data_IF_694281681114
#
_entry.id   IF_694281681114
#
_cell.length_a   1.000
_cell.length_b   1.000
_cell.length_c   1.000
_cell.angle_alpha   90.00
_cell.angle_beta   90.00
_cell.angle_gamma   90.00
#
_symmetry.space_group_name_H-M   'P 1'
#
loop_
_entity.id
_entity.type
_entity.pdbx_description
1 polymer ?
#
# COMPACT_ATOMS: atom_id res chain seq x y z
N UNK A 1 19.87 -22.84 4.95
CA UNK A 1 18.75 -21.80 4.82
C UNK A 1 18.39 -21.12 6.26
N UNK A 2 18.52 -20.29 7.16
CA UNK A 2 18.28 -19.74 8.23
C UNK A 2 16.47 -19.93 8.26
N UNK A 3 16.46 -20.87 9.33
CA UNK A 3 14.68 -21.19 9.56
C UNK A 3 14.62 -19.44 10.39
N UNK A 4 13.35 -19.07 9.80
CA UNK A 4 12.89 -17.46 10.37
C UNK A 4 12.03 -18.39 11.29
N UNK A 5 11.87 -17.35 12.96
CA UNK A 5 11.17 -17.80 13.69
C UNK A 5 9.56 -17.30 13.98
N UNK A 6 9.11 -17.05 12.42
CA UNK A 6 7.71 -16.85 12.02
C UNK A 6 7.54 -16.82 10.83
N UNK A 7 6.07 -17.53 10.65
CA UNK A 7 5.97 -17.79 9.26
C UNK A 7 4.73 -17.01 9.04
N UNK A 8 4.38 -16.55 7.99
CA UNK A 8 2.78 -15.82 7.37
C UNK A 8 2.70 -16.40 6.58
N UNK A 9 1.63 -15.36 5.68
CA UNK A 9 0.60 -15.64 4.62
C UNK A 9 0.99 -13.98 3.90
N UNK A 10 1.09 -14.64 2.45
CA UNK A 10 0.68 -13.60 1.34
C UNK A 10 0.22 -14.39 0.38
N UNK A 11 -0.71 -14.04 -0.32
CA UNK A 11 -2.29 -13.93 -1.09
C UNK A 11 -1.64 -12.61 -1.93
N UNK A 12 -2.00 -13.66 -3.24
CA UNK A 12 -1.87 -12.45 -4.71
C UNK A 12 -2.42 -12.92 -5.71
N UNK A 13 -3.28 -12.14 -6.35
CA UNK A 13 -4.09 -12.35 -7.42
C UNK A 13 -3.13 -12.11 -8.81
N UNK A 14 -2.09 -12.35 -9.30
CA UNK A 14 -0.70 -12.39 -9.73
C UNK A 14 -1.02 -13.74 -11.21
N UNK A 15 -1.12 -13.10 -12.26
CA UNK A 15 -1.86 -14.09 -13.09
C UNK A 15 -3.33 -14.81 -12.86
N UNK A 16 -3.85 -14.28 -12.15
CA UNK A 16 -5.48 -14.58 -12.29
C UNK A 16 -6.06 -13.69 -12.21
N UNK A 17 -5.68 -12.39 -11.63
CA UNK A 17 -6.67 -10.74 -12.01
C UNK A 17 -5.89 -10.12 -11.57
N UNK A 18 -5.80 -9.15 -13.26
CA UNK A 18 -4.90 -7.70 -13.07
C UNK A 18 -5.72 -6.58 -13.66
N UNK A 19 -5.24 -5.61 -13.28
CA UNK A 19 -6.28 -4.78 -13.94
C UNK A 19 -4.80 -3.17 -13.87
N UNK A 20 -5.73 -2.08 -15.16
CA UNK A 20 -5.12 -0.83 -15.18
C UNK A 20 -6.14 -0.30 -15.07
N UNK A 21 -6.36 0.88 -14.21
CA UNK A 21 -7.24 1.47 -13.78
C UNK A 21 -8.08 0.86 -13.03
N UNK A 22 -9.62 1.57 -11.96
CA UNK A 22 -9.82 1.06 -11.00
C UNK A 22 -10.09 1.98 -9.51
N UNK A 23 -11.90 0.83 -9.12
CA UNK A 23 -11.69 1.35 -7.30
C UNK A 23 -11.60 0.13 -7.06
N UNK A 24 -10.43 0.31 -6.18
CA UNK A 24 -10.54 -1.05 -5.31
C UNK A 24 -10.78 -0.55 -3.72
N UNK A 25 -11.68 -1.79 -3.53
CA UNK A 25 -12.15 -1.84 -1.87
C UNK A 25 -11.91 -2.95 -1.29
N UNK A 26 -11.17 -2.65 0.04
CA UNK A 26 -10.57 -4.25 0.51
C UNK A 26 -11.48 -3.92 2.09
N UNK A 27 -11.91 -4.40 3.00
CA UNK A 27 -12.66 -4.57 4.27
C UNK A 27 -12.24 -5.58 4.65
N UNK A 28 -11.33 -4.82 5.51
CA UNK A 28 -10.46 -5.52 6.69
C UNK A 28 -10.12 -4.94 7.99
N UNK A 29 -10.33 -5.73 8.95
CA UNK A 29 -9.60 -5.64 10.33
C UNK A 29 -7.81 -6.19 10.69
N UNK A 30 -7.40 -4.72 10.67
CA UNK A 30 -5.89 -5.26 11.37
C UNK A 30 -5.66 -5.65 12.13
N UNK A 31 -4.09 -6.48 12.58
CA UNK A 31 -3.53 -6.94 13.65
C UNK A 31 -2.86 -6.22 14.74
N UNK A 32 -2.79 -6.06 15.56
CA UNK A 32 -2.21 -5.63 16.23
C UNK A 32 -0.98 -5.63 16.77
N UNK A 33 -0.02 -5.06 18.05
CA UNK A 33 0.76 -5.36 18.62
C UNK A 33 2.46 -4.80 17.90
N UNK A 34 3.43 -4.90 18.82
CA UNK A 34 4.93 -4.57 18.05
C UNK A 34 5.19 -5.83 17.32
N UNK A 35 6.08 -5.37 15.97
CA UNK A 35 6.65 -6.22 14.91
C UNK A 35 5.03 -6.96 13.87
N UNK A 36 4.08 -6.68 13.89
CA UNK A 36 3.03 -6.78 13.18
C UNK A 36 3.02 -5.77 12.16
N UNK A 37 3.44 -5.94 10.66
CA UNK A 37 3.08 -5.16 9.58
C UNK A 37 2.04 -5.91 8.59
N UNK A 38 0.69 -5.43 8.76
CA UNK A 38 -0.65 -5.50 7.55
C UNK A 38 0.20 -4.59 7.01
N UNK A 39 -0.32 -5.41 4.96
CA UNK A 39 -0.62 -4.48 3.95
C UNK A 39 -1.50 -5.08 2.79
N UNK A 40 -2.28 -3.92 2.48
CA UNK A 40 -3.14 -4.47 1.05
C UNK A 40 -2.68 -3.66 0.27
N UNK A 41 -1.74 -4.51 -1.09
CA UNK A 41 -0.71 -2.85 -1.87
C UNK A 41 -0.99 -4.27 -3.40
N UNK A 42 -0.06 -2.95 -3.95
CA UNK A 42 -0.69 -3.70 -5.75
C UNK A 42 1.26 -3.78 -6.43
N UNK A 43 1.59 -4.76 -6.89
CA UNK A 43 2.49 -4.58 -7.95
C UNK A 43 2.22 -5.23 -9.11
N UNK A 44 2.89 -4.17 -10.29
CA UNK A 44 2.89 -4.59 -11.48
C UNK A 44 3.13 -5.78 -12.04
N UNK A 45 2.33 -6.61 -12.95
CA UNK A 45 2.40 -7.50 -13.13
C UNK A 45 3.50 -8.22 -14.11
N UNK A 46 4.00 -7.25 -15.40
CA UNK A 46 4.73 -7.80 -16.25
C UNK A 46 6.13 -6.69 -16.22
N UNK A 47 5.91 -5.85 -15.14
CA UNK A 47 7.38 -4.88 -15.21
C UNK A 47 7.71 -4.24 -16.04
N UNK A 48 6.74 -3.58 -16.94
CA UNK A 48 6.93 -2.66 -18.03
C UNK A 48 8.40 -1.94 -18.14
N UNK A 49 8.28 -1.53 -17.17
CA UNK A 49 9.72 0.34 -16.80
C UNK A 49 10.87 -1.02 -16.00
N UNK A 50 10.94 -2.12 -16.20
CA UNK A 50 11.97 -2.82 -15.14
C UNK A 50 11.43 -3.22 -13.85
N UNK A 51 13.06 -4.03 -13.35
CA UNK A 51 12.64 -4.03 -11.45
C UNK A 51 12.23 -3.46 -10.73
N UNK A 52 11.50 -3.91 -9.67
CA UNK A 52 10.94 -2.73 -8.68
C UNK A 52 12.40 -1.83 -8.15
N UNK A 53 11.63 -0.50 -7.97
CA UNK A 53 10.61 0.33 -8.17
C UNK A 53 10.20 0.86 -9.37
N UNK A 54 11.08 0.55 -10.72
CA UNK A 54 11.21 1.79 -12.14
C UNK A 54 9.71 1.06 -12.23
N UNK A 55 8.99 -0.07 -12.43
CA UNK A 55 7.77 -0.52 -12.63
C UNK A 55 6.55 -0.26 -11.78
N UNK A 56 6.99 0.34 -10.80
CA UNK A 56 5.96 0.86 -9.49
C UNK A 56 5.87 -0.17 -8.27
N UNK A 57 4.93 0.42 -7.27
CA UNK A 57 3.96 -0.02 -6.32
C UNK A 57 3.25 0.87 -5.40
N UNK A 58 1.64 0.36 -5.75
CA UNK A 58 1.09 1.07 -4.90
C UNK A 58 0.15 0.18 -3.53
N UNK A 59 0.87 1.10 -2.77
CA UNK A 59 0.40 0.54 -1.12
C UNK A 59 -1.37 0.96 -0.96
N UNK A 60 -2.00 0.66 -0.83
CA UNK A 60 -3.18 0.80 -0.66
C UNK A 60 -3.66 1.09 1.07
N UNK A 61 -2.94 0.47 2.08
CA UNK A 61 -2.90 0.26 2.93
C UNK A 61 -1.58 -0.94 3.68
N UNK A 62 -0.72 0.23 4.27
CA UNK A 62 0.20 0.00 5.16
C UNK A 62 0.18 0.19 6.77
N UNK A 63 0.52 -0.53 7.61
CA UNK A 63 0.07 -0.41 9.03
C UNK A 63 1.36 -0.99 9.77
N UNK A 64 1.82 -0.10 10.60
CA UNK A 64 2.85 -1.02 11.68
C UNK A 64 2.32 -1.20 13.05
N UNK A 65 2.68 -1.60 14.17
CA UNK A 65 2.36 -1.98 15.59
C UNK A 65 1.70 -1.10 15.99
N UNK A 66 0.33 -1.50 15.18
CA UNK A 66 -0.99 -0.76 16.03
C UNK A 66 -1.10 -1.17 17.10
N UNK A 67 -1.54 0.24 18.27
CA UNK A 67 -2.04 -0.38 19.61
C UNK A 67 -0.89 0.16 20.58
N UNK A 68 0.30 -0.02 19.95
CA UNK A 68 1.68 0.23 20.28
C UNK A 68 1.77 1.68 21.06
N UNK A 69 2.41 2.42 22.12
CA UNK A 69 3.26 3.87 21.81
C UNK A 69 3.77 4.06 20.69
N UNK A 70 2.58 5.73 19.98
CA UNK A 70 3.29 6.21 19.26
C UNK A 70 4.35 6.28 18.91
N UNK A 71 5.26 6.52 17.80
CA UNK A 71 6.61 7.51 17.36
C UNK A 71 6.21 8.26 16.90
N UNK A 72 5.23 9.12 16.20
CA UNK A 72 5.18 9.95 15.74
C UNK A 72 5.12 11.63 16.35
N UNK A 73 6.08 12.40 15.95
CA UNK A 73 6.42 13.27 16.57
C UNK A 73 5.18 14.46 16.55
N UNK A 74 5.39 14.86 17.93
CA UNK A 74 4.70 16.00 18.78
C UNK A 74 3.09 15.36 18.98
N UNK A 75 2.75 14.05 18.78
CA UNK A 75 1.84 13.48 19.67
C UNK A 75 2.07 13.61 21.42
N UNK A 76 1.41 13.25 21.73
CA UNK A 76 1.44 13.10 23.49
C UNK A 76 1.30 11.61 24.30
N UNK A 77 2.74 11.48 25.12
CA UNK A 77 3.08 10.31 25.35
C UNK A 77 2.25 9.56 25.69
N UNK A 78 2.27 8.35 25.32
CA UNK A 78 1.37 7.44 25.70
C UNK A 78 0.44 7.09 24.71
N UNK A 79 0.05 8.18 23.60
CA UNK A 79 -0.44 7.91 22.59
C UNK A 79 -0.57 6.90 21.14
N UNK A 80 -1.43 6.22 21.12
CA UNK A 80 -1.49 4.74 20.82
C UNK A 80 -1.02 5.02 19.05
N UNK A 81 -0.48 3.81 18.72
CA UNK A 81 -0.20 3.79 16.85
C UNK A 81 -1.49 3.50 16.51
N UNK A 82 -1.88 3.98 15.46
CA UNK A 82 -3.24 3.94 14.62
C UNK A 82 -3.29 4.73 13.30
N UNK A 83 -2.21 4.78 12.70
CA UNK A 83 -2.04 5.21 11.45
C UNK A 83 -1.90 4.22 10.18
N UNK A 84 -2.68 4.47 9.58
CA UNK A 84 -2.58 3.80 7.95
C UNK A 84 -1.87 4.71 7.06
N UNK A 85 -1.06 4.05 6.21
CA UNK A 85 -0.56 5.24 5.23
C UNK A 85 -0.63 4.36 4.24
N UNK A 86 -1.16 5.00 3.05
CA UNK A 86 -0.86 5.07 1.47
C UNK A 86 0.48 5.50 0.71
N UNK A 87 0.75 4.49 -0.11
CA UNK A 87 2.20 4.92 -0.85
C UNK A 87 2.64 4.28 -1.79
N UNK A 88 3.37 5.15 -2.62
CA UNK A 88 3.66 4.48 -4.02
C UNK A 88 5.02 5.31 -4.15
N UNK A 89 5.59 3.98 -4.31
CA UNK A 89 6.94 3.37 -4.83
C UNK A 89 7.39 3.66 -6.12
N UNK A 90 8.34 4.26 -6.54
CA UNK A 90 8.59 4.84 -8.13
C UNK A 90 9.97 5.01 -8.66
N UNK A 91 10.43 5.49 -9.65
CA UNK A 91 11.95 5.81 -9.92
C UNK A 91 12.47 4.98 -10.71
N UNK A 92 13.31 4.72 -10.40
CA UNK A 92 14.71 3.33 -10.51
C UNK A 92 14.24 2.10 -9.68
N UNK A 93 15.01 0.95 -10.43
CA UNK A 93 15.18 -0.04 -9.52
C UNK A 93 16.01 -0.09 -8.38
N UNK A 94 16.11 -0.64 -7.21
CA UNK A 94 16.68 -0.51 -5.59
C UNK A 94 18.39 -0.13 -6.30
N UNK A 95 19.06 0.57 -5.32
CA UNK A 95 18.77 1.24 -4.39
C UNK A 95 18.24 3.02 -4.93
N UNK A 96 17.89 2.94 -6.15
CA UNK A 96 17.29 4.55 -6.96
C UNK A 96 16.15 4.62 -6.52
N UNK A 97 15.53 4.00 -6.07
CA UNK A 97 13.77 4.07 -5.53
C UNK A 97 13.65 5.05 -4.93
N UNK A 98 12.40 5.64 -4.98
CA UNK A 98 11.97 6.65 -4.34
C UNK A 98 10.48 6.45 -3.97
N UNK A 99 9.71 7.19 -2.81
CA UNK A 99 8.62 6.97 -2.47
C UNK A 99 7.97 8.08 -2.03
N UNK A 100 6.87 8.74 -2.66
CA UNK A 100 5.74 9.32 -1.69
C UNK A 100 4.77 8.48 -1.00
N UNK A 101 4.21 9.58 0.23
CA UNK A 101 3.02 8.74 0.62
C UNK A 101 2.39 9.54 2.22
N UNK A 102 1.22 9.26 2.11
CA UNK A 102 0.89 9.91 3.61
C UNK A 102 0.15 8.74 4.65
N UNK A 103 -0.07 9.51 6.05
CA UNK A 103 -0.82 8.48 6.50
C UNK A 103 -2.36 9.22 7.04
N UNK A 104 -3.53 8.37 7.79
CA UNK A 104 -4.51 8.89 7.77
C UNK A 104 -4.73 8.25 9.23
N UNK A 105 -5.09 8.74 10.34
CA UNK A 105 -6.05 8.57 11.68
C UNK A 105 -7.61 7.87 11.53
N UNK A 106 -8.08 7.11 12.20
CA UNK A 106 -9.75 6.91 12.29
C UNK A 106 -10.12 7.83 13.45
N UNK A 107 -11.01 8.89 12.65
CA UNK A 107 -11.77 9.74 14.00
C UNK A 107 -11.86 9.29 15.48
N UNK A 108 -11.83 9.77 16.25
CA UNK A 108 -12.49 9.69 17.52
C UNK A 108 -10.97 8.89 18.14
N UNK A 109 -10.12 8.66 18.02
CA UNK A 109 -9.02 7.82 18.26
C UNK A 109 -9.10 6.61 18.17
N UNK A 110 -10.49 6.14 17.29
CA UNK A 110 -10.47 4.52 16.94
C UNK A 110 -9.39 3.78 16.20
N UNK A 111 -8.95 2.45 16.32
CA UNK A 111 -7.79 1.72 16.17
C UNK A 111 -8.37 1.00 15.03
N UNK A 112 -7.57 0.53 13.68
CA UNK A 112 -8.21 -0.17 12.81
C UNK A 112 -7.81 -1.61 13.09
N UNK A 113 -7.79 -1.83 14.34
CA UNK A 113 -7.62 -3.35 14.97
C UNK A 113 -9.49 -3.43 15.64
N UNK A 114 -9.84 -2.59 16.20
CA UNK A 114 -11.01 -2.91 16.57
C UNK A 114 -12.19 -3.49 16.33
N UNK A 115 -12.31 -3.17 14.93
CA UNK A 115 -13.71 -3.44 13.62
C UNK A 115 -13.08 -3.32 12.16
N UNK A 116 -14.05 -3.93 11.57
CA UNK A 116 -13.72 -3.68 10.17
C UNK A 116 -14.01 -2.32 9.60
N UNK A 117 -12.69 -1.66 8.51
CA UNK A 117 -13.09 -0.51 8.15
C UNK A 117 -12.47 -0.67 6.66
N UNK A 118 -13.29 0.01 5.91
CA UNK A 118 -13.13 -0.43 3.86
C UNK A 118 -11.32 0.95 3.65
N UNK A 119 -10.51 0.24 3.36
CA UNK A 119 -9.02 0.59 2.78
C UNK A 119 -9.23 0.76 1.01
N UNK A 120 -9.39 1.63 0.22
CA UNK A 120 -9.91 2.07 -0.70
C UNK A 120 -9.07 3.01 -1.31
N UNK A 121 -8.77 2.27 -3.13
CA UNK A 121 -7.64 3.03 -3.64
C UNK A 121 -8.49 3.82 -4.85
N UNK A 122 -8.94 4.92 -5.35
CA UNK A 122 -9.25 5.18 -6.97
C UNK A 122 -8.17 5.09 -7.86
N UNK A 123 -7.67 4.13 -9.14
CA UNK A 123 -6.50 4.89 -9.66
C UNK A 123 -7.18 4.94 -11.42
N UNK A 124 -6.85 5.95 -11.48
CA UNK A 124 -7.37 6.53 -12.75
C UNK A 124 -5.94 7.42 -13.78
N UNK A 125 -5.78 7.42 -15.10
CA UNK A 125 -5.23 7.76 -15.74
C UNK A 125 -4.58 9.29 -15.06
N UNK A 126 -3.54 9.40 -14.85
CA UNK A 126 -2.56 10.52 -13.90
C UNK A 126 -3.29 10.82 -12.75
N UNK A 127 -4.10 10.32 -11.95
CA UNK A 127 -4.20 10.38 -10.54
C UNK A 127 -4.63 9.20 -9.80
N UNK A 128 -4.00 9.29 -8.86
CA UNK A 128 -3.97 8.03 -7.64
C UNK A 128 -4.85 8.66 -6.14
N UNK A 129 -5.97 8.16 -6.10
CA UNK A 129 -6.81 8.77 -4.07
C UNK A 129 -6.89 7.46 -3.68
N UNK A 130 -6.67 7.76 -1.99
CA UNK A 130 -6.59 7.34 -1.35
C UNK A 130 -7.71 7.06 -0.04
N UNK A 131 -8.17 6.35 0.03
CA UNK A 131 -9.54 6.42 1.18
C UNK A 131 -9.43 5.25 2.24
N UNK A 132 -10.01 6.31 3.36
CA UNK A 132 -10.46 4.92 4.25
C UNK A 132 -12.11 5.26 4.90
N UNK A 133 -13.20 4.25 4.89
CA UNK A 133 -14.12 4.02 5.19
C UNK A 133 -14.78 5.53 4.60
N UNK A 134 -14.87 5.25 3.15
CA UNK A 134 -15.01 6.74 2.16
C UNK A 134 -14.40 8.10 2.63
N UNK A 135 -13.48 7.96 3.75
CA UNK A 135 -12.96 9.67 3.73
C UNK A 135 -11.88 9.78 2.97
N UNK A 136 -11.82 10.84 1.92
CA UNK A 136 -10.49 10.99 1.31
C UNK A 136 -9.39 11.54 1.96
N UNK A 137 -8.26 11.15 1.75
CA UNK A 137 -7.28 11.48 3.30
C UNK A 137 -5.65 11.46 2.21
N UNK A 138 -5.66 11.29 0.48
CA UNK A 138 -4.66 11.68 -0.44
C UNK A 138 -5.21 11.39 -1.83
N UNK A 139 -4.16 12.51 -2.56
CA UNK A 139 -4.19 12.59 -3.64
C UNK A 139 -2.47 12.19 -4.44
N UNK A 140 -2.17 11.76 -5.28
CA UNK A 140 -1.11 11.93 -5.88
C UNK A 140 -1.45 12.21 -7.69
N UNK A 141 -0.33 12.62 -8.30
CA UNK A 141 -0.62 12.88 -9.35
C UNK A 141 0.53 12.19 -10.63
N UNK A 142 0.04 12.56 -11.67
CA UNK A 142 1.62 11.90 -12.18
C UNK A 142 2.74 12.79 -12.60
N UNK A 143 2.24 14.36 -12.57
CA UNK A 143 3.08 15.28 -12.31
C UNK A 143 4.31 15.28 -11.30
N UNK A 144 3.80 14.65 -10.13
CA UNK A 144 4.70 13.97 -8.96
C UNK A 144 5.56 12.75 -8.92
N UNK A 145 5.17 11.47 -10.01
CA UNK A 145 5.70 10.57 -10.44
C UNK A 145 6.65 10.39 -11.48
N UNK A 146 7.68 9.20 -11.30
CA UNK A 146 8.50 9.19 -13.08
C UNK A 146 8.73 7.84 -12.94
N UNK A 147 9.20 7.27 -14.19
CA UNK A 147 9.91 6.39 -13.45
C UNK A 147 11.23 6.23 -14.92
N UNK A 148 12.53 5.28 -14.43
CA UNK A 148 13.51 5.52 -15.14
C UNK A 148 14.27 4.00 -15.15
N UNK A 149 13.63 3.30 -16.31
CA UNK A 149 14.50 2.04 -16.21
C UNK A 149 15.88 2.07 -16.72
N UNK A 150 16.72 1.17 -16.84
CA UNK A 150 17.57 0.81 -17.30
C UNK A 150 18.12 0.15 -18.38
N UNK A 151 18.75 0.52 -19.06
CA UNK A 151 18.60 0.13 -20.78
C UNK A 151 20.06 0.53 -21.44
N UNK A 152 20.74 -0.65 -21.81
CA UNK A 152 21.88 -0.55 -22.39
C UNK A 152 23.24 -0.03 -21.09
N UNK A 153 23.05 -0.28 -19.96
CA UNK A 153 23.52 0.73 -19.06
C UNK A 153 23.22 1.83 -18.77
N UNK A 154 22.19 2.42 -18.86
CA UNK A 154 21.99 4.19 -19.14
C UNK A 154 20.45 4.09 -18.37
N UNK A 155 20.36 5.13 -17.55
CA UNK A 155 18.91 5.72 -16.95
C UNK A 155 18.23 6.42 -18.15
N UNK A 156 17.36 5.82 -18.63
CA UNK A 156 16.29 6.34 -19.82
C UNK A 156 14.76 6.68 -19.12
N UNK A 157 14.17 8.23 -19.38
CA UNK A 157 12.90 8.49 -19.04
C UNK A 157 12.19 7.53 -19.61
N UNK A 158 11.20 6.85 -19.36
CA UNK A 158 10.20 6.28 -19.48
C UNK A 158 8.89 7.31 -19.51
N UNK A 159 7.58 7.01 -20.63
CA UNK A 159 6.47 7.49 -21.12
C UNK A 159 5.87 8.43 -19.86
N UNK A 160 5.72 9.59 -20.12
CA UNK A 160 4.75 10.33 -18.97
C UNK A 160 4.26 9.66 -18.05
N UNK A 161 3.47 10.09 -17.07
CA UNK A 161 2.52 8.85 -16.47
C UNK A 161 3.53 7.45 -15.94
N UNK A 162 3.76 6.92 -16.48
CA UNK A 162 4.66 5.89 -15.77
C UNK A 162 5.13 5.98 -14.49
N UNK A 163 5.32 5.09 -13.37
CA UNK A 163 5.03 3.40 -13.46
C UNK A 163 3.22 3.14 -13.46
N UNK A 164 2.48 4.11 -13.47
CA UNK A 164 1.30 4.31 -13.35
C UNK A 164 0.22 4.84 -14.44
N UNK A 165 1.04 4.38 -15.64
CA UNK A 165 0.26 4.55 -16.88
C UNK A 165 -0.86 3.38 -17.25
N UNK A 166 -1.22 3.55 -18.62
CA UNK A 166 -2.44 2.76 -18.98
C UNK A 166 -1.10 1.49 -19.70
N UNK A 167 -0.14 1.33 -19.88
CA UNK A 167 1.07 0.54 -20.43
C UNK A 167 1.00 -0.66 -18.97
N UNK A 168 0.89 -0.29 -17.86
CA UNK A 168 0.85 -0.81 -16.52
C UNK A 168 -0.26 -2.00 -16.07
N UNK A 169 -0.28 -3.39 -16.07
CA UNK A 169 -1.38 -4.08 -15.26
C UNK A 169 -0.50 -4.38 -13.69
N UNK A 170 -1.63 -3.72 -12.88
CA UNK A 170 -1.06 -4.42 -11.46
C UNK A 170 -2.11 -5.56 -10.68
N UNK A 171 -1.27 -6.53 -9.81
CA UNK A 171 -2.17 -7.38 -9.26
C UNK A 171 -1.98 -7.25 -7.61
N UNK A 172 -3.33 -7.57 -7.11
CA UNK A 172 -3.41 -7.15 -6.12
C UNK A 172 -2.47 -8.30 -5.02
N UNK A 173 -1.89 -7.45 -3.46
CA UNK A 173 -1.75 -8.23 -2.69
C UNK A 173 -2.10 -7.92 -0.99
N UNK A 174 -2.21 -9.27 -0.39
CA UNK A 174 -2.49 -9.01 0.83
C UNK A 174 -1.69 -9.88 2.04
N UNK A 175 -0.97 -9.47 2.67
CA UNK A 175 0.10 -9.78 3.76
C UNK A 175 -0.07 -9.59 5.03
N UNK A 176 -0.18 -10.26 5.93
CA UNK A 176 1.21 -9.76 6.98
C UNK A 176 2.33 -9.89 7.73
N UNK A 177 3.39 -9.20 7.03
CA UNK A 177 4.62 -9.68 7.68
C UNK A 177 4.65 -9.35 9.64
N UNK A 178 6.05 -9.83 10.06
CA UNK A 178 6.64 -9.69 11.31
C UNK A 178 7.57 -9.43 11.19
N UNK A 179 7.88 -8.40 11.94
CA UNK A 179 9.21 -7.75 12.31
C UNK A 179 9.48 -6.63 10.77
N UNK A 180 10.93 -7.05 10.85
CA UNK A 180 11.55 -6.59 8.97
C UNK A 180 11.70 -5.09 9.29
N UNK A 181 12.16 -4.30 8.00
CA UNK A 181 13.02 -3.13 8.45
C UNK A 181 12.11 -1.96 9.07
N UNK A 182 11.02 -2.33 9.29
CA UNK A 182 9.89 -0.71 9.59
C UNK A 182 9.22 -1.50 10.65
N UNK A 183 8.30 -2.72 10.80
CA UNK A 183 8.02 -2.86 12.39
C UNK A 183 8.50 -3.15 12.96
N UNK A 184 9.44 -3.93 12.66
CA UNK A 184 10.94 -4.47 13.78
C UNK A 184 11.31 -2.91 14.22
N UNK A 185 11.52 -1.77 13.80
CA UNK A 185 12.72 -0.85 14.13
C UNK A 185 11.67 0.51 14.49
N UNK A 186 11.05 0.57 14.65
CA UNK A 186 10.04 1.37 15.12
C UNK A 186 9.27 1.73 16.29
N UNK A 187 8.65 2.60 16.88
CA UNK A 187 7.82 2.33 17.97
C UNK A 187 8.41 1.77 19.04
N UNK A 188 7.99 0.89 19.85
CA UNK A 188 9.01 0.25 20.89
C UNK A 188 10.11 -0.90 20.41
N UNK A 189 10.18 -1.24 19.34
CA UNK A 189 11.07 -1.67 18.61
C UNK A 189 11.32 -3.48 18.85
N UNK A 190 12.00 -4.25 18.00
CA UNK A 190 11.73 -5.53 17.99
C UNK A 190 10.50 -6.13 17.70
N UNK A 191 10.10 -7.21 17.98
CA UNK A 191 8.96 -8.10 18.23
C UNK A 191 8.41 -8.72 19.52
N UNK A 192 6.82 -8.02 20.01
CA UNK A 192 6.46 -9.08 20.90
C UNK A 192 6.07 -10.04 20.67
N UNK A 193 6.57 -11.14 21.56
CA UNK A 193 6.03 -12.56 20.77
C UNK A 193 4.82 -13.22 21.68
N UNK A 194 4.17 -11.94 22.78
CA UNK A 194 3.11 -12.43 23.07
C UNK A 194 1.71 -11.82 22.16
N UNK A 195 2.09 -11.06 21.15
CA UNK A 195 1.31 -10.48 20.30
C UNK A 195 0.59 -11.90 19.14
N UNK A 196 1.35 -12.72 19.09
CA UNK A 196 1.50 -13.47 17.86
C UNK A 196 0.97 -15.27 18.97
N UNK A 197 0.34 -15.96 17.96
CA UNK A 197 -0.06 -15.81 16.52
C UNK A 197 -1.41 -14.81 16.34
N UNK A 198 -1.26 -13.96 15.51
CA UNK A 198 -2.52 -13.31 15.04
C UNK A 198 -2.67 -13.31 13.33
N UNK A 199 -3.36 -12.19 12.67
CA UNK A 199 -4.00 -12.46 11.69
C UNK A 199 -4.94 -10.96 11.01
N UNK A 200 -4.72 -10.52 9.95
CA UNK A 200 -5.60 -9.66 9.46
C UNK A 200 -6.94 -10.40 8.49
N UNK A 201 -8.04 -10.53 8.97
CA UNK A 201 -9.17 -10.58 8.64
C UNK A 201 -9.85 -9.44 7.13
N UNK A 202 -9.92 -10.45 6.65
CA UNK A 202 -10.41 -9.50 5.21
C UNK A 202 -12.03 -10.48 5.02
N UNK A 203 -12.52 -9.31 4.89
CA UNK A 203 -14.32 -9.62 5.19
C UNK A 203 -14.53 -9.54 3.50
N UNK A 204 -14.14 -8.96 2.21
CA UNK A 204 -13.90 -8.89 1.24
C UNK A 204 -13.05 -8.05 0.11
N UNK A 205 -12.83 -8.50 -0.89
CA UNK A 205 -12.20 -7.22 -1.50
C UNK A 205 -13.57 -6.99 -3.27
N UNK A 206 -13.03 -6.09 -3.10
CA UNK A 206 -14.15 -5.78 -4.74
C UNK A 206 -13.55 -4.40 -5.37
N UNK A 207 -13.75 -4.98 -6.82
CA UNK A 207 -12.93 -3.92 -7.75
C UNK A 207 -13.72 -3.57 -8.38
N UNK A 208 -14.15 -2.62 -8.89
CA UNK A 208 -15.25 -1.46 -9.48
C UNK A 208 -13.93 -1.03 -11.40
N UNK A 209 -14.67 -0.73 -11.92
CA UNK A 209 -14.40 -0.33 -13.03
C UNK A 209 -15.22 1.54 -12.95
N UNK A 210 -14.26 2.38 -12.98
CA UNK A 210 -14.53 3.24 -12.97
C UNK A 210 -15.56 3.94 -14.33
N UNK A 211 -17.08 4.81 -14.16
CA UNK A 211 -18.04 4.90 -14.67
C UNK A 211 -17.52 4.45 -16.41
N UNK A 212 -18.58 3.86 -16.97
CA UNK A 212 -19.45 3.71 -18.26
C UNK A 212 -18.31 4.18 -19.32
N UNK A 213 -17.14 3.90 -19.58
CA UNK A 213 -17.31 4.21 -21.33
C UNK A 213 -15.69 5.67 -21.21
N UNK A 214 -15.27 5.45 -20.12
CA UNK A 214 -13.99 6.56 -20.18
C UNK A 214 -12.74 5.29 -20.46
N UNK A 215 -12.08 5.85 -21.13
CA UNK A 215 -10.53 4.69 -21.93
C UNK A 215 -9.48 4.94 -20.73
N UNK A 216 -9.44 5.90 -20.20
CA UNK A 216 -8.55 6.62 -19.20
C UNK A 216 -8.92 6.16 -17.73
N UNK A 217 -10.19 5.73 -17.17
CA UNK A 217 -10.63 5.48 -16.27
C UNK A 217 -11.42 6.57 -15.19
N UNK A 218 -11.00 7.74 -16.31
CA UNK A 218 -11.89 9.07 -15.25
C UNK A 218 -13.23 8.58 -15.10
N UNK A 219 -13.67 8.02 -14.22
CA UNK A 219 -14.72 7.91 -13.63
C UNK A 219 -15.08 8.00 -12.27
N UNK A 220 -14.12 7.42 -11.84
CA UNK A 220 -14.04 7.06 -10.18
C UNK A 220 -14.38 8.31 -9.31
N UNK A 221 -13.87 9.28 -9.90
CA UNK A 221 -13.95 10.79 -8.84
C UNK A 221 -15.55 11.29 -8.99
N UNK A 222 -16.00 10.64 -9.39
CA UNK A 222 -17.95 10.89 -9.56
C UNK A 222 -18.40 9.91 -8.73
N UNK A 223 -18.10 9.21 -7.71
CA UNK A 223 -18.65 8.39 -7.38
C UNK A 223 -19.09 9.10 -5.72
#
# INVERSE_FOLDING_TARGET
KATLPYTSARLRTKNRQEWTFGRFEIRARLPHGQGAWPAIWMLPTDSAYGTWAASGEIDIMEAVNIGTPSDEPGVAPGTKETRVHGTLHYGRNAPGNVHTGTWHRLPDGASPSDGFHVYALEWEEGEIRWYVDGVHYATQRADGWWSQPRKGGEWIDAPAGAPCDRASKYHLLLNLAVGGNWAGKVNATGIDEAAFPQGMLVDYVRVYRCSAGTPDGRGCATI
#
